data_IF_846343967647
#
_entry.id   IF_846343967647
#
_cell.length_a   1.000
_cell.length_b   1.000
_cell.length_c   1.000
_cell.angle_alpha   90.00
_cell.angle_beta   90.00
_cell.angle_gamma   90.00
#
_symmetry.space_group_name_H-M   'P 1'
#
loop_
_entity.id
_entity.type
_entity.pdbx_description
1 polymer ?
#
# COMPACT_ATOMS: atom_id res chain seq x y z
N UNK A 1 11.66 18.85 1.59
CA UNK A 1 11.56 17.85 1.70
C UNK A 1 11.56 17.29 0.57
N UNK A 2 12.26 16.07 0.26
CA UNK A 2 12.23 15.00 -0.74
C UNK A 2 11.12 14.69 -1.05
N UNK A 3 10.80 14.76 -2.22
CA UNK A 3 9.11 13.64 -2.74
C UNK A 3 9.65 12.29 -2.58
N UNK A 4 8.86 11.98 -2.68
CA UNK A 4 8.77 10.49 -2.83
C UNK A 4 8.36 9.77 -4.27
N UNK A 5 8.94 8.90 -4.73
CA UNK A 5 8.42 8.59 -6.13
C UNK A 5 7.23 7.32 -5.62
N UNK A 6 6.12 8.10 -5.94
CA UNK A 6 4.55 7.03 -5.41
C UNK A 6 4.93 5.69 -6.19
N UNK A 7 5.22 5.91 -7.63
CA UNK A 7 4.67 4.87 -9.09
C UNK A 7 5.95 3.42 -8.25
N UNK A 8 7.34 4.15 -7.73
CA UNK A 8 8.28 3.07 -7.78
C UNK A 8 8.04 2.53 -6.12
N UNK A 9 7.41 2.62 -5.26
CA UNK A 9 6.95 2.16 -4.04
C UNK A 9 5.87 1.35 -4.26
N UNK A 10 4.79 1.50 -4.87
CA UNK A 10 3.40 0.72 -5.57
C UNK A 10 4.30 -0.27 -5.95
N UNK A 11 5.61 -0.32 -6.68
CA UNK A 11 5.81 -1.51 -7.13
C UNK A 11 7.14 -2.48 -6.41
N UNK A 12 6.90 -1.43 -5.71
CA UNK A 12 8.00 -2.78 -4.79
C UNK A 12 7.44 -3.02 -3.44
N UNK A 13 5.94 -2.81 -3.27
CA UNK A 13 5.10 -3.59 -2.37
C UNK A 13 4.18 -4.78 -3.01
N UNK A 14 4.16 -5.58 -1.81
CA UNK A 14 3.22 -7.04 -2.20
C UNK A 14 2.05 -6.72 -1.09
N UNK A 15 0.91 -6.63 -1.56
CA UNK A 15 -0.31 -6.38 -0.53
C UNK A 15 -0.49 -7.86 0.23
N UNK A 16 0.64 -9.27 0.54
CA UNK A 16 0.61 -10.05 1.42
C UNK A 16 1.45 -9.81 2.39
N UNK A 17 2.57 -9.15 1.80
CA UNK A 17 3.18 -8.18 2.65
C UNK A 17 2.71 -7.29 3.98
N UNK A 18 1.91 -6.14 3.59
CA UNK A 18 1.16 -5.03 4.13
C UNK A 18 0.18 -6.23 5.31
N UNK A 19 -0.53 -6.70 4.78
CA UNK A 19 -1.43 -7.85 5.41
C UNK A 19 -1.23 -9.16 6.42
N UNK A 20 0.27 -9.28 6.01
CA UNK A 20 1.37 -10.05 7.26
C UNK A 20 1.86 -8.79 8.37
N UNK A 21 1.51 -7.33 7.81
CA UNK A 21 2.01 -6.87 8.92
C UNK A 21 1.06 -6.09 9.32
N UNK A 22 -0.32 -6.30 9.41
CA UNK A 22 -1.44 -6.16 10.15
C UNK A 22 -2.17 -7.37 10.54
N UNK A 23 -1.41 -8.51 10.66
CA UNK A 23 -1.67 -9.65 11.43
C UNK A 23 -3.06 -10.28 10.41
N UNK A 24 -3.47 -9.71 9.52
CA UNK A 24 -4.36 -10.06 9.06
C UNK A 24 -4.77 -11.30 8.26
N UNK A 25 -5.53 -12.05 8.93
CA UNK A 25 -5.40 -13.78 8.11
C UNK A 25 -7.21 -14.14 7.41
N UNK A 26 -6.57 -13.81 5.92
CA UNK A 26 -8.45 -14.45 4.92
C UNK A 26 -8.91 -15.01 5.47
N UNK A 27 -9.96 -15.05 5.61
CA UNK A 27 -11.37 -16.27 5.53
C UNK A 27 -11.08 -17.68 4.66
N UNK A 28 -10.88 -17.12 3.58
CA UNK A 28 -11.25 -17.76 2.17
C UNK A 28 -10.18 -17.68 1.14
N UNK A 29 -9.72 -18.68 0.49
CA UNK A 29 -8.98 -18.64 -0.94
C UNK A 29 -9.35 -19.01 -2.07
N UNK A 30 -9.32 -18.75 -3.18
CA UNK A 30 -9.94 -19.15 -4.17
C UNK A 30 -9.32 -18.36 -5.16
N UNK A 31 -7.97 -19.60 -5.58
CA UNK A 31 -7.54 -19.03 -6.77
C UNK A 31 -6.12 -17.65 -6.44
N UNK A 32 -6.43 -16.51 -7.14
CA UNK A 32 -5.70 -15.29 -6.84
C UNK A 32 -5.97 -14.47 -6.14
N UNK A 33 -7.05 -15.15 -5.68
CA UNK A 33 -8.33 -13.99 -4.02
C UNK A 33 -7.74 -14.81 -2.81
N UNK A 34 -8.27 -13.72 -2.28
CA UNK A 34 -8.86 -14.27 -0.57
C UNK A 34 -9.73 -13.27 -0.43
N UNK A 35 -10.57 -14.04 0.12
CA UNK A 35 -11.79 -13.13 1.05
C UNK A 35 -12.29 -13.21 2.66
N UNK A 36 -12.57 -11.97 3.17
CA UNK A 36 -12.99 -12.03 4.85
C UNK A 36 -13.41 -10.98 5.16
N UNK A 37 -13.35 -10.54 6.49
CA UNK A 37 -14.29 -9.30 7.22
C UNK A 37 -12.88 -8.14 6.46
N UNK A 38 -13.10 -6.87 6.59
CA UNK A 38 -12.39 -6.04 6.12
C UNK A 38 -12.02 -5.85 7.77
N UNK A 39 -10.78 -5.79 7.19
CA UNK A 39 -10.02 -4.86 8.68
C UNK A 39 -10.05 -3.18 8.55
N UNK A 40 -10.76 -2.90 7.91
CA UNK A 40 -11.00 -1.16 7.61
C UNK A 40 -11.98 -0.60 8.35
N UNK A 41 -13.22 -1.21 8.32
CA UNK A 41 -14.28 -0.59 9.09
C UNK A 41 -14.69 -1.42 10.30
N UNK A 42 -13.65 -2.56 10.62
CA UNK A 42 -14.30 -3.44 11.69
C UNK A 42 -15.47 -4.20 11.47
N UNK A 43 -15.73 -4.88 10.22
CA UNK A 43 -16.48 -5.86 10.29
C UNK A 43 -16.27 -6.97 11.52
N UNK A 44 -17.32 -7.66 11.93
CA UNK A 44 -17.69 -8.35 13.02
C UNK A 44 -17.64 -9.26 12.85
N UNK A 45 -18.51 -10.04 11.74
CA UNK A 45 -19.07 -11.23 11.35
C UNK A 45 -17.94 -12.10 11.20
N UNK A 46 -17.61 -13.46 11.91
CA UNK A 46 -16.60 -13.74 11.54
C UNK A 46 -16.87 -14.56 9.97
N UNK A 47 -18.13 -14.55 9.20
CA UNK A 47 -18.25 -15.57 8.14
C UNK A 47 -18.29 -14.52 7.27
N UNK A 48 -17.31 -13.07 7.32
CA UNK A 48 -17.87 -12.07 6.45
C UNK A 48 -16.70 -12.05 5.40
N UNK A 49 -17.45 -11.73 3.89
CA UNK A 49 -16.69 -12.06 2.64
C UNK A 49 -16.35 -10.59 2.14
N UNK A 50 -16.80 -9.64 2.78
CA UNK A 50 -16.96 -8.21 1.86
C UNK A 50 -15.54 -7.77 1.71
N UNK A 51 -14.42 -8.46 2.07
CA UNK A 51 -12.99 -7.68 1.58
C UNK A 51 -12.16 -9.06 1.08
N UNK A 52 -11.96 -8.16 -0.25
CA UNK A 52 -11.53 -9.36 -1.79
C UNK A 52 -10.04 -8.84 -1.48
N UNK A 53 -9.26 -9.67 -1.75
CA UNK A 53 -8.12 -9.27 -2.27
C UNK A 53 -7.20 -10.39 -3.49
N UNK A 54 -6.52 -9.24 -4.34
CA UNK A 54 -6.04 -9.97 -5.36
C UNK A 54 -4.96 -10.35 -5.40
N UNK A 55 -4.19 -11.07 -5.27
CA UNK A 55 -2.31 -11.49 -4.78
C UNK A 55 -1.75 -11.01 -6.08
N UNK A 56 -1.89 -11.34 -7.07
CA UNK A 56 -1.21 -11.48 -8.56
C UNK A 56 -1.33 -9.79 -8.67
N UNK A 57 -2.60 -8.65 -8.63
CA UNK A 57 -2.46 -7.85 -8.87
C UNK A 57 -2.47 -6.77 -7.87
N UNK A 58 -1.96 -7.27 -6.78
CA UNK A 58 -1.66 -6.36 -5.43
C UNK A 58 -2.36 -5.67 -5.10
N UNK A 59 -4.20 -6.18 -5.51
CA UNK A 59 -5.23 -5.42 -5.32
C UNK A 59 -5.91 -5.53 -4.35
N UNK A 60 -6.71 -4.67 -3.39
CA UNK A 60 -7.81 -4.92 -2.44
C UNK A 60 -9.09 -4.32 -2.72
N UNK A 61 -10.23 -4.58 -2.21
CA UNK A 61 -11.52 -3.88 -2.19
C UNK A 61 -12.23 -4.85 -1.25
N UNK A 62 -13.36 -3.57 -1.05
CA UNK A 62 -13.89 -3.97 0.09
C UNK A 62 -15.34 -3.91 -0.25
N UNK A 63 -16.41 -4.37 -0.85
CA UNK A 63 -17.40 -4.54 -1.46
C UNK A 63 -18.53 -3.84 -0.35
N UNK A 64 -18.55 -3.69 0.94
CA UNK A 64 -19.44 -3.04 1.80
C UNK A 64 -18.87 -1.43 2.24
N UNK A 65 -17.89 -0.91 2.26
CA UNK A 65 -17.17 0.22 2.75
C UNK A 65 -16.74 0.94 1.53
N UNK A 66 -16.58 0.18 0.47
CA UNK A 66 -15.78 0.70 -1.08
C UNK A 66 -14.76 0.99 -1.22
N UNK A 67 -14.16 0.92 0.17
CA UNK A 67 -12.45 0.96 0.09
C UNK A 67 -12.13 0.02 -0.89
N UNK A 68 -10.78 0.73 -1.50
CA UNK A 68 -9.73 -0.16 -2.65
C UNK A 68 -8.91 0.69 -2.94
N UNK A 69 -7.50 -0.40 -3.49
CA UNK A 69 -6.66 0.29 -4.05
C UNK A 69 -5.44 -0.52 -4.19
N UNK A 70 -4.52 -0.40 -4.20
CA UNK A 70 -2.89 -1.42 -3.88
C UNK A 70 -2.56 -1.27 -2.29
N UNK A 71 -1.66 -1.75 -2.43
CA UNK A 71 -1.07 -2.25 -1.26
C UNK A 71 -0.59 -1.21 -0.04
N UNK A 72 -0.23 -0.29 -0.76
CA UNK A 72 0.23 0.88 -0.20
C UNK A 72 -1.18 1.93 0.36
N UNK A 73 -2.36 1.95 -0.80
CA UNK A 73 -3.72 2.38 0.05
C UNK A 73 -3.61 1.74 0.71
N UNK A 74 -3.58 0.48 1.30
CA UNK A 74 -4.16 -0.40 1.78
C UNK A 74 -3.52 0.16 3.60
N UNK A 75 -2.25 0.06 3.74
CA UNK A 75 -1.14 0.31 4.79
C UNK A 75 -1.69 1.96 5.12
N UNK A 76 -1.98 2.61 4.24
CA UNK A 76 -2.61 4.25 4.30
C UNK A 76 -3.72 4.14 5.20
N UNK A 77 -4.50 3.60 4.97
CA UNK A 77 -6.41 3.37 4.87
C UNK A 77 -6.05 2.69 6.84
N UNK A 78 -5.16 1.40 6.48
CA UNK A 78 -5.23 1.11 8.16
C UNK A 78 -4.54 2.04 8.53
N UNK A 79 -3.59 2.37 8.92
CA UNK A 79 -2.89 3.49 9.97
C UNK A 79 -3.41 4.84 10.28
N UNK A 80 -4.33 5.01 8.87
CA UNK A 80 -4.63 6.25 9.01
C UNK A 80 -4.02 7.18 8.68
N UNK A 81 -3.13 7.40 7.87
CA UNK A 81 -1.85 8.05 7.52
C UNK A 81 -1.66 8.95 5.72
N UNK A 82 -1.20 9.79 5.46
CA UNK A 82 -1.39 10.20 4.55
C UNK A 82 -0.33 9.09 3.43
N UNK A 83 -0.35 8.84 2.06
CA UNK A 83 0.41 8.33 1.34
C UNK A 83 1.58 8.42 1.91
N UNK A 84 2.22 9.95 1.90
CA UNK A 84 3.84 10.06 2.32
C UNK A 84 4.16 9.62 3.38
N UNK A 85 3.16 9.93 4.74
CA UNK A 85 3.65 9.13 6.14
C UNK A 85 3.91 7.69 5.32
N UNK A 86 2.40 6.73 4.77
CA UNK A 86 2.40 5.31 4.95
C UNK A 86 3.91 5.16 4.12
N UNK A 87 4.15 5.69 3.22
CA UNK A 87 5.56 4.90 2.49
C UNK A 87 7.28 5.17 3.86
N UNK A 88 6.88 5.96 4.20
CA UNK A 88 8.14 6.09 4.92
C UNK A 88 7.81 4.91 6.38
N UNK A 89 6.79 5.10 7.08
CA UNK A 89 6.45 3.81 8.18
C UNK A 89 6.68 2.53 7.48
N UNK A 90 5.84 2.24 5.57
CA UNK A 90 5.77 1.05 5.90
C UNK A 90 7.24 0.53 5.44
N UNK A 91 7.69 0.78 4.35
CA UNK A 91 9.61 0.81 4.47
C UNK A 91 10.24 0.95 5.23
N UNK A 92 10.12 1.38 6.10
CA UNK A 92 11.20 1.05 7.64
C UNK A 92 10.50 -0.27 7.88
N UNK A 93 9.52 -0.32 7.93
CA UNK A 93 8.93 -1.81 8.90
C UNK A 93 9.72 -3.08 7.90
N UNK A 94 9.61 -2.79 6.76
CA UNK A 94 10.32 -3.90 5.99
C UNK A 94 11.49 -4.18 5.72
N UNK A 95 12.02 -2.63 6.24
CA UNK A 95 13.76 -2.68 6.14
C UNK A 95 14.20 -2.58 4.82
N UNK A 96 13.44 -1.50 3.80
CA UNK A 96 13.49 -0.93 2.56
C UNK A 96 13.88 0.41 2.41
N UNK A 97 14.55 0.42 1.58
CA UNK A 97 14.84 2.48 1.33
C UNK A 97 13.69 3.02 0.55
N UNK A 98 13.29 3.91 1.28
CA UNK A 98 12.31 4.58 0.34
C UNK A 98 12.92 4.63 -1.31
N UNK A 99 12.12 4.86 -2.44
CA UNK A 99 11.93 5.26 -3.49
C UNK A 99 11.70 6.87 -3.78
N UNK A 100 13.06 7.96 -3.23
CA UNK A 100 12.82 9.13 -2.87
C UNK A 100 13.18 9.68 -4.44
N UNK A 101 12.18 10.51 -5.04
CA UNK A 101 12.91 11.54 -6.07
C UNK A 101 13.96 11.64 -6.35
N UNK A 102 14.26 12.12 -7.32
CA UNK A 102 15.80 12.29 -7.82
C UNK A 102 15.84 14.02 -6.84
N UNK A 103 16.76 14.42 -6.20
CA UNK A 103 16.94 15.77 -5.52
C UNK A 103 17.04 16.36 -6.65
N UNK A 104 16.44 17.67 -7.35
CA UNK A 104 16.91 18.85 -8.34
C UNK A 104 17.73 19.32 -8.08
N UNK A 105 18.55 19.17 -8.57
CA UNK A 105 19.88 20.15 -8.80
C UNK A 105 20.02 21.47 -9.78
N UNK A 106 19.12 21.79 -9.40
CA UNK A 106 19.42 22.22 -10.45
C UNK A 106 19.42 22.74 -10.79
N UNK A 107 19.15 22.45 -10.49
CA UNK A 107 18.21 22.37 -10.31
C UNK A 107 19.12 22.59 -11.80
N UNK A 108 19.18 22.20 -11.38
CA UNK A 108 19.71 21.75 -11.84
C UNK A 108 19.17 22.17 -12.66
N UNK A 109 19.12 22.30 -12.87
CA UNK A 109 19.14 22.56 -13.28
C UNK A 109 19.28 22.62 -14.51
N UNK A 110 19.85 22.93 -14.40
CA UNK A 110 19.56 23.30 -14.90
C UNK A 110 20.03 22.85 -15.62
N UNK A 111 20.08 23.26 -15.53
CA UNK A 111 20.74 23.55 -15.91
C UNK A 111 21.13 23.32 -16.73
N UNK A 112 21.71 24.11 -16.85
CA UNK A 112 21.93 24.22 -17.44
C UNK A 112 22.72 23.81 -17.96
N UNK A 113 22.35 24.52 -17.81
CA UNK A 113 22.58 23.91 -18.93
C UNK A 113 23.05 23.20 -19.10
N UNK A 114 22.91 23.89 -19.16
CA UNK A 114 23.26 23.56 -19.29
C UNK A 114 23.04 22.94 -19.11
N UNK A 115 22.72 22.99 -18.93
CA UNK A 115 22.86 22.11 -19.36
C UNK A 115 22.60 21.97 -18.96
#
# INVERSE_FOLDING_TARGET
MRGIDFTEARARLRIAEVLELMNYKPRRHVGQQARGPCPLHGARSPGSRVFAVHWQKNLFHCFRCGAGGNALDLWAAWTRQDLYAAVVDLFQRLGRDIPWLPVSTGRRRWTMPGS
#
